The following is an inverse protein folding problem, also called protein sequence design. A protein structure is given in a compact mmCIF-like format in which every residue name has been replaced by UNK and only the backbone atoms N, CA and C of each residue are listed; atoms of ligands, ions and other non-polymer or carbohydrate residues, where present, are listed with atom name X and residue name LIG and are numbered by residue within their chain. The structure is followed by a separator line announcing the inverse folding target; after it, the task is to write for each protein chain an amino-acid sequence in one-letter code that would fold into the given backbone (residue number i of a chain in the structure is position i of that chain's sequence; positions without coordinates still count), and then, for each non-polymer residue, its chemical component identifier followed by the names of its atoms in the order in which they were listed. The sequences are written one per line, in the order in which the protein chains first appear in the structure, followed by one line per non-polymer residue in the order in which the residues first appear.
data_IF_696201526372
#
_entry.id   IF_696201526372
#
_cell.length_a   1.000
_cell.length_b   1.000
_cell.length_c   1.000
_cell.angle_alpha   90.00
_cell.angle_beta   90.00
_cell.angle_gamma   90.00
#
_symmetry.space_group_name_H-M   'P 1'
#
loop_
_entity.id
_entity.type
_entity.pdbx_description
1 polymer ?
#
# COMPACT_ATOMS: atom_id res chain seq x y z
N UNK A 1 -2.52 17.32 7.28
CA UNK A 1 -1.55 16.51 6.13
C UNK A 1 -1.87 14.80 6.63
N UNK A 2 -1.64 14.06 7.77
CA UNK A 2 -2.30 12.85 8.41
C UNK A 2 -3.15 12.88 8.73
N UNK A 3 -3.98 13.50 9.54
CA UNK A 3 -5.34 13.47 10.16
C UNK A 3 -6.46 13.97 8.92
N UNK A 4 -6.17 14.85 7.47
CA UNK A 4 -7.18 14.70 6.87
C UNK A 4 -6.93 13.33 5.92
N UNK A 5 -6.06 12.01 5.79
CA UNK A 5 -6.49 11.38 4.93
C UNK A 5 -6.75 10.37 5.80
N UNK A 6 -6.85 10.21 6.84
CA UNK A 6 -7.76 9.23 8.21
C UNK A 6 -9.06 9.53 7.89
N UNK A 7 -9.38 10.92 8.10
CA UNK A 7 -10.61 11.26 7.86
C UNK A 7 -11.43 10.86 6.77
N UNK A 8 -10.75 11.33 5.41
CA UNK A 8 -10.96 10.71 4.20
C UNK A 8 -11.75 9.34 4.20
N UNK A 9 -10.31 8.12 4.75
CA UNK A 9 -10.20 6.57 5.13
C UNK A 9 -12.12 6.35 5.39
N UNK A 10 -11.74 7.16 6.87
CA UNK A 10 -12.93 6.85 7.79
C UNK A 10 -14.13 7.33 6.73
N UNK A 11 -14.47 8.34 6.46
CA UNK A 11 -15.61 9.07 5.83
C UNK A 11 -15.79 7.70 4.28
N UNK A 12 -14.93 7.30 4.09
CA UNK A 12 -15.37 6.19 2.36
C UNK A 12 -15.45 5.09 3.18
N UNK A 13 -14.64 4.83 4.34
CA UNK A 13 -15.36 3.35 4.55
C UNK A 13 -17.29 3.31 5.11
N UNK A 14 -17.35 4.14 5.86
CA UNK A 14 -18.54 4.36 6.44
C UNK A 14 -19.69 4.36 5.20
N UNK A 15 -19.40 5.16 4.03
CA UNK A 15 -20.33 4.99 2.71
C UNK A 15 -20.33 3.75 2.42
N UNK A 16 -19.06 3.00 2.19
CA UNK A 16 -18.98 1.87 1.68
C UNK A 16 -19.61 0.24 3.04
N UNK A 17 -19.95 1.01 4.71
CA UNK A 17 -20.53 -0.32 4.93
C UNK A 17 -19.50 -0.95 5.79
N UNK A 18 -18.20 -0.24 5.82
CA UNK A 18 -17.22 -1.29 6.27
C UNK A 18 -16.34 -0.26 7.27
N UNK A 19 -15.26 -1.50 7.90
CA UNK A 19 -14.62 -0.80 9.16
C UNK A 19 -13.14 -0.38 8.13
N UNK A 20 -13.03 1.01 8.92
CA UNK A 20 -11.87 1.80 8.41
C UNK A 20 -10.35 1.11 7.68
N UNK A 21 -10.29 -0.33 8.81
CA UNK A 21 -8.96 -1.17 8.85
C UNK A 21 -9.70 -2.09 7.88
N UNK A 22 -10.48 -2.61 7.32
CA UNK A 22 -11.06 -2.96 5.88
C UNK A 22 -10.82 -2.43 4.56
N UNK A 23 -11.13 -1.25 4.68
CA UNK A 23 -10.41 0.05 3.61
C UNK A 23 -8.86 -0.41 3.55
N UNK A 24 -8.44 0.23 4.81
CA UNK A 24 -7.08 0.07 4.43
C UNK A 24 -6.03 -0.74 4.22
N UNK A 25 -6.72 -2.36 4.59
CA UNK A 25 -6.15 -3.66 4.15
C UNK A 25 -6.46 -3.71 2.90
N UNK A 26 -7.25 -3.54 2.04
CA UNK A 26 -7.95 -3.52 0.87
C UNK A 26 -6.78 -2.67 -0.18
N UNK A 27 -6.59 -1.31 0.32
CA UNK A 27 -5.63 -0.31 -0.17
C UNK A 27 -4.57 -0.75 -0.55
N UNK A 28 -3.97 -1.37 1.10
CA UNK A 28 -2.47 -1.96 1.01
C UNK A 28 -2.14 -2.80 0.25
N UNK A 29 -3.12 -3.80 -0.08
CA UNK A 29 -3.40 -4.95 -1.19
C UNK A 29 -3.21 -4.59 -2.07
N UNK A 30 -3.81 -3.68 -2.43
CA UNK A 30 -4.07 -3.32 -4.02
C UNK A 30 -2.63 -1.93 -4.76
N UNK A 31 -2.25 -1.54 -3.70
CA UNK A 31 -1.00 -0.95 -3.80
C UNK A 31 0.33 -1.60 -3.74
N UNK A 32 0.21 -2.39 -3.28
CA UNK A 32 1.61 -4.09 -3.23
C UNK A 32 1.38 -4.10 -4.91
N UNK A 33 0.01 -4.94 -5.53
CA UNK A 33 0.24 -5.02 -6.55
C UNK A 33 0.45 -4.24 -7.63
N UNK A 34 -0.01 -2.81 -7.54
CA UNK A 34 0.61 -1.82 -8.21
C UNK A 34 1.86 -1.25 -8.16
N UNK A 35 2.74 -1.62 -7.29
CA UNK A 35 3.89 -1.58 -6.64
C UNK A 35 4.89 -2.93 -7.70
N UNK A 36 4.52 -4.07 -7.67
CA UNK A 36 5.01 -4.94 -8.32
C UNK A 36 4.92 -4.96 -9.83
N UNK A 37 4.10 -4.28 -9.85
CA UNK A 37 4.12 -4.12 -11.72
C UNK A 37 5.04 -2.98 -12.30
N UNK A 38 5.60 -2.28 -11.23
CA UNK A 38 6.25 -0.95 -11.92
C UNK A 38 8.21 -1.12 -12.50
N UNK A 39 8.67 -0.84 -13.35
CA UNK A 39 9.87 -1.40 -13.35
C UNK A 39 10.51 -1.42 -12.36
N UNK A 40 11.94 -2.43 -12.28
CA UNK A 40 12.84 -2.58 -11.02
C UNK A 40 12.05 -2.58 -9.81
N UNK A 41 10.94 -3.15 -9.81
CA UNK A 41 10.07 -3.33 -8.36
C UNK A 41 10.80 -4.82 -7.35
N UNK A 42 10.69 -5.47 -6.37
CA UNK A 42 11.04 -6.19 -5.74
C UNK A 42 10.04 -6.98 -5.97
N UNK A 43 10.18 -8.44 -6.27
CA UNK A 43 9.10 -10.13 -6.38
C UNK A 43 8.64 -9.90 -5.09
N UNK A 44 9.15 -10.18 -3.84
CA UNK A 44 9.10 -9.89 -2.65
C UNK A 44 8.60 -9.25 -1.89
N UNK A 45 7.78 -8.02 -1.92
CA UNK A 45 7.46 -7.16 -1.70
C UNK A 45 6.00 -6.98 -0.64
N UNK A 46 5.64 -6.30 0.14
CA UNK A 46 4.20 -5.88 0.52
C UNK A 46 4.64 -4.68 1.25
N UNK A 47 2.87 -4.08 1.32
CA UNK A 47 2.73 -2.84 1.26
C UNK A 47 2.45 -2.87 3.04
N UNK A 48 2.40 -1.60 4.03
CA UNK A 48 1.98 -1.33 5.20
C UNK A 48 1.36 -0.16 5.32
N UNK A 49 0.26 -0.07 6.00
CA UNK A 49 -0.28 0.99 6.41
C UNK A 49 -0.59 1.50 7.82
N UNK A 50 0.16 2.75 8.40
CA UNK A 50 0.27 3.25 9.93
C UNK A 50 -1.55 3.36 9.96
N UNK A 51 -1.97 2.27 11.02
CA UNK A 51 -3.42 2.37 11.32
C UNK A 51 -4.04 3.71 11.97
N UNK A 52 -3.36 4.78 12.58
CA UNK A 52 -2.91 6.37 13.30
C UNK A 52 -2.86 6.86 12.48
N UNK A 53 -2.06 7.20 11.53
CA UNK A 53 -1.19 7.99 10.44
C UNK A 53 -2.09 7.69 9.07
N UNK A 54 -1.98 6.40 9.01
CA UNK A 54 -2.56 6.67 7.42
C UNK A 54 -1.35 6.39 6.25
N UNK A 55 -0.17 6.50 7.06
CA UNK A 55 1.35 6.66 6.30
C UNK A 55 1.71 5.01 5.98
N UNK A 56 1.76 4.88 4.14
CA UNK A 56 2.07 4.35 3.77
C UNK A 56 3.95 3.68 3.75
N UNK A 57 3.98 2.74 3.62
CA UNK A 57 5.77 1.97 3.55
C UNK A 57 5.31 0.28 2.84
N UNK A 58 6.35 0.80 1.74
CA UNK A 58 6.74 -0.32 0.67
C UNK A 58 8.26 -1.08 1.40
N UNK A 59 7.69 -2.40 1.85
CA UNK A 59 9.05 -3.22 2.20
C UNK A 59 8.97 -4.41 1.27
N UNK A 60 10.86 -4.29 1.33
CA UNK A 60 10.88 -5.77 0.17
C UNK A 60 12.35 -6.86 0.94
N UNK A 61 12.25 -7.58 0.66
CA UNK A 61 12.98 -8.72 0.69
C UNK A 61 13.67 -9.43 -0.27
N UNK A 62 15.06 -10.17 -0.96
CA UNK A 62 15.28 -10.61 -1.74
C UNK A 62 15.15 -12.05 -1.39
N UNK A 63 15.06 -12.72 -2.97
CA UNK A 63 14.47 -14.05 -2.78
C UNK A 63 15.60 -14.80 -3.28
N UNK A 64 15.95 -15.78 -2.88
CA UNK A 64 17.30 -16.72 -2.49
C UNK A 64 17.28 -17.59 -4.02
N UNK A 65 17.95 -18.67 -4.59
CA UNK A 65 17.46 -19.75 -5.39
C UNK A 65 16.44 -20.32 -5.53
N UNK A 66 16.18 -20.67 -4.08
CA UNK A 66 14.95 -21.43 -3.70
C UNK A 66 13.27 -20.25 -4.32
N UNK A 67 13.57 -19.08 -4.39
CA UNK A 67 12.02 -18.52 -4.18
C UNK A 67 11.96 -18.27 -2.50
N UNK A 68 12.57 -18.47 -1.39
CA UNK A 68 12.83 -18.36 -0.12
C UNK A 68 13.48 -16.75 -0.07
N UNK A 69 12.54 -15.57 0.80
CA UNK A 69 13.07 -14.91 1.28
C UNK A 69 14.15 -15.04 2.12
N UNK A 70 15.40 -13.50 1.43
CA UNK A 70 16.45 -14.01 2.18
C UNK A 70 17.06 -12.53 2.40
N UNK A 71 18.42 -12.26 3.26
CA UNK A 71 18.77 -11.06 3.64
C UNK A 71 18.01 -10.35 4.35
N UNK A 72 18.08 -8.89 4.88
CA UNK A 72 17.71 -7.89 5.85
C UNK A 72 16.25 -7.32 4.53
N UNK A 73 15.53 -6.76 5.13
CA UNK A 73 14.23 -6.22 5.06
C UNK A 73 14.90 -4.63 4.40
N UNK A 74 14.17 -4.36 3.43
CA UNK A 74 14.44 -3.00 2.49
C UNK A 74 13.42 -2.07 2.31
N UNK A 75 13.76 -1.15 2.99
CA UNK A 75 12.59 0.31 2.64
C UNK A 75 13.02 0.31 1.31
N UNK A 76 11.58 0.26 0.39
CA UNK A 76 11.97 0.28 -0.97
C UNK A 76 10.53 1.54 -1.24
N UNK A 77 10.13 1.82 -0.47
CA UNK A 77 9.03 3.08 -0.47
C UNK A 77 9.34 3.94 -1.50
N UNK A 78 8.44 3.88 -2.84
CA UNK A 78 8.95 5.04 -3.73
C UNK A 78 9.09 6.77 -3.07
N UNK A 79 9.24 7.82 -4.17
CA UNK A 79 9.32 8.84 -3.82
C UNK A 79 7.54 9.56 -3.47
N UNK A 80 7.21 10.63 -2.91
CA UNK A 80 5.59 10.71 -2.36
C UNK A 80 4.93 10.95 -3.64
N UNK A 81 5.69 11.65 -4.81
CA UNK A 81 5.18 11.96 -5.78
C UNK A 81 4.35 10.70 -6.88
N UNK A 82 5.55 9.86 -6.90
CA UNK A 82 4.93 8.09 -7.26
C UNK A 82 4.24 7.55 -6.35
N UNK A 83 4.62 7.24 -5.33
CA UNK A 83 3.26 6.77 -4.50
C UNK A 83 1.89 7.32 -4.61
N UNK A 84 2.03 8.58 -4.43
CA UNK A 84 0.69 8.85 -4.51
C UNK A 84 -0.27 9.09 -5.72
N UNK A 85 0.80 8.98 -6.93
CA UNK A 85 -0.35 8.69 -8.35
C UNK A 85 -0.43 6.73 -7.75
N UNK A 86 0.39 6.22 -7.63
CA UNK A 86 0.00 4.50 -7.56
C UNK A 86 -1.23 4.41 -6.66
N UNK A 87 -1.20 5.47 -5.24
CA UNK A 87 -2.03 5.29 -4.74
C UNK A 87 -3.21 5.99 -5.17
N UNK A 88 -3.46 7.21 -5.76
CA UNK A 88 -4.59 7.89 -5.80
C UNK A 88 -4.99 6.54 -7.01
N UNK A 89 -4.72 6.18 -8.36
CA UNK A 89 -5.12 5.00 -9.18
C UNK A 89 -5.57 3.80 -8.37
N UNK A 90 -4.86 3.20 -7.51
CA UNK A 90 -5.36 2.19 -6.53
C UNK A 90 -6.58 2.30 -6.10
N UNK A 91 -6.68 3.99 -5.20
CA UNK A 91 -7.59 3.90 -4.16
C UNK A 91 -8.66 3.89 -5.19
N UNK A 92 -8.89 4.24 -6.48
CA UNK A 92 -10.28 4.57 -7.36
C UNK A 92 -10.35 3.05 -7.65
N UNK A 93 -9.76 2.42 -8.24
CA UNK A 93 -10.17 0.48 -8.60
C UNK A 93 -10.61 -0.06 -7.23
N UNK A 94 -10.19 0.53 -6.37
CA UNK A 94 -10.53 -0.31 -4.56
C UNK A 94 -12.14 0.39 -4.76
N UNK A 95 -12.52 1.39 -4.63
CA UNK A 95 -13.97 2.14 -4.62
C UNK A 95 -14.55 2.13 -5.64
N UNK A 96 -14.39 1.21 -6.89
CA UNK A 96 -15.18 0.53 -7.80
C UNK A 96 -15.46 -0.88 -7.59
N UNK A 97 -14.78 -1.82 -6.95
CA UNK A 97 -14.93 -2.83 -6.57
C UNK A 97 -16.28 -2.72 -5.54
#
# INVERSE_FOLDING_TARGET
MNEERMEAIRTLAAEKGMAPEVLMGALADALETAYKRMPGSYEYAWVTMDPITGEMRVTAQELDEDGEPFGPELDVTPDQATLGRIAAQTFKQVMMQ
#
